data_IF_334544120455
#
_entry.id   IF_334544120455
#
_cell.length_a   1.000
_cell.length_b   1.000
_cell.length_c   1.000
_cell.angle_alpha   90.00
_cell.angle_beta   90.00
_cell.angle_gamma   90.00
#
_symmetry.space_group_name_H-M   'P 1'
#
loop_
_entity.id
_entity.type
_entity.pdbx_description
1 polymer ?
#
# COMPACT_ATOMS: atom_id res chain seq x y z
N UNK A 1 -7.40 2.58 16.35
CA UNK A 1 -6.89 2.85 17.55
C UNK A 1 -6.58 4.02 17.63
N UNK A 2 -6.19 4.14 19.41
CA UNK A 2 -5.75 5.67 19.82
C UNK A 2 -4.41 5.42 19.53
N UNK A 3 -3.79 6.54 19.71
CA UNK A 3 -2.49 7.21 19.25
C UNK A 3 -1.70 6.51 20.71
N UNK A 4 -1.85 6.14 21.69
CA UNK A 4 -1.11 5.73 22.24
C UNK A 4 -0.97 4.47 22.23
N UNK A 5 -1.89 3.82 22.30
CA UNK A 5 -2.36 1.66 21.73
C UNK A 5 -1.34 1.54 21.21
N UNK A 6 -1.94 2.60 19.54
CA UNK A 6 -0.40 2.31 18.44
C UNK A 6 0.74 2.80 18.25
N UNK A 7 1.22 4.07 19.30
CA UNK A 7 2.72 4.29 19.75
C UNK A 7 3.33 3.11 20.40
N UNK A 8 2.33 2.44 21.17
CA UNK A 8 2.59 1.25 22.58
C UNK A 8 3.28 -0.08 21.73
N UNK A 9 2.25 -0.16 20.95
CA UNK A 9 2.66 -1.23 19.80
C UNK A 9 3.80 -1.47 19.09
N UNK A 10 3.68 -0.36 18.36
CA UNK A 10 5.10 0.22 17.88
C UNK A 10 6.44 -0.25 18.39
N UNK A 11 6.41 0.64 19.75
CA UNK A 11 7.44 0.29 20.40
C UNK A 11 7.95 -0.89 20.99
N UNK A 12 6.90 -1.95 21.11
CA UNK A 12 6.86 -3.29 21.30
C UNK A 12 7.46 -4.22 20.31
N UNK A 13 6.83 -3.85 19.31
CA UNK A 13 7.53 -4.63 17.84
C UNK A 13 8.84 -4.43 17.10
N UNK A 14 9.39 -3.00 17.82
CA UNK A 14 10.71 -2.63 17.42
C UNK A 14 11.86 -3.19 18.39
N UNK A 15 11.42 -3.88 19.97
CA UNK A 15 12.27 -4.33 20.60
C UNK A 15 13.63 -3.54 21.16
N UNK A 16 12.49 -1.95 21.26
CA UNK A 16 13.65 -0.74 21.28
C UNK A 16 13.38 -0.26 22.58
N UNK A 17 14.19 -0.20 23.89
CA UNK A 17 13.84 0.82 24.62
C UNK A 17 13.71 2.02 25.06
N UNK A 18 12.85 3.11 25.35
CA UNK A 18 12.52 4.21 25.28
C UNK A 18 13.74 5.21 25.69
N UNK A 19 15.12 4.79 26.07
CA UNK A 19 15.95 5.13 26.26
C UNK A 19 17.03 5.26 24.88
N UNK A 20 17.05 4.10 24.16
CA UNK A 20 17.42 4.30 22.61
C UNK A 20 16.45 5.02 21.63
N UNK A 21 14.89 4.60 21.51
CA UNK A 21 14.29 6.17 20.75
C UNK A 21 14.58 6.94 20.74
N UNK A 22 14.86 7.99 22.30
CA UNK A 22 15.12 9.02 22.27
C UNK A 22 17.00 9.18 21.94
N UNK A 23 17.72 8.55 21.65
CA UNK A 23 18.92 8.58 21.26
C UNK A 23 18.94 8.66 19.98
N UNK A 24 17.76 8.02 19.04
CA UNK A 24 17.43 8.00 17.68
C UNK A 24 16.96 9.23 17.26
N UNK A 25 15.90 9.65 18.06
CA UNK A 25 15.57 10.69 17.79
C UNK A 25 16.27 12.14 17.69
N UNK A 26 17.01 12.12 18.84
CA UNK A 26 18.11 13.35 18.96
C UNK A 26 19.08 13.33 18.17
N UNK A 27 19.67 11.89 17.11
CA UNK A 27 20.11 12.27 16.26
C UNK A 27 19.23 13.23 14.97
N UNK A 28 18.42 12.80 14.63
CA UNK A 28 17.43 13.58 13.84
C UNK A 28 17.01 15.16 14.43
N UNK A 29 17.52 15.50 15.36
CA UNK A 29 17.55 16.79 15.96
C UNK A 29 16.19 17.06 17.18
N UNK A 30 15.70 16.28 16.75
CA UNK A 30 14.41 15.85 18.20
C UNK A 30 14.68 15.60 19.06
N UNK A 31 14.65 16.64 20.29
CA UNK A 31 15.24 16.55 21.30
C UNK A 31 14.00 16.15 22.51
N UNK A 32 13.54 14.96 22.93
CA UNK A 32 12.63 14.68 23.67
C UNK A 32 13.14 13.38 24.65
N UNK A 33 13.16 13.38 25.77
CA UNK A 33 13.39 12.38 26.82
C UNK A 33 12.80 11.09 26.88
N UNK A 34 13.19 10.44 27.71
CA UNK A 34 12.74 8.82 28.04
C UNK A 34 11.27 9.48 28.88
N UNK A 35 10.87 9.78 29.44
CA UNK A 35 9.84 10.54 30.35
C UNK A 35 8.62 10.75 29.46
N UNK A 36 8.96 11.45 28.41
CA UNK A 36 8.26 12.71 27.16
C UNK A 36 7.77 11.11 26.79
N UNK A 37 8.11 10.53 25.77
CA UNK A 37 7.77 8.76 25.19
C UNK A 37 6.92 8.10 26.17
N UNK A 38 7.19 8.00 27.29
CA UNK A 38 6.97 7.18 28.43
C UNK A 38 5.39 7.67 28.66
N UNK A 39 4.97 9.46 28.60
CA UNK A 39 3.66 9.88 28.84
C UNK A 39 2.76 9.78 27.63
N UNK A 40 3.74 9.77 26.22
CA UNK A 40 2.59 9.74 25.12
C UNK A 40 2.00 8.09 25.13
N UNK A 41 2.88 7.38 24.98
CA UNK A 41 2.77 5.90 25.21
C UNK A 41 1.55 5.28 26.41
N UNK A 42 1.46 5.71 27.28
CA UNK A 42 0.78 5.42 28.51
C UNK A 42 -0.81 6.50 28.48
N UNK A 43 -0.85 7.55 27.19
CA UNK A 43 -1.76 8.13 27.02
C UNK A 43 -1.81 9.23 28.03
N UNK A 44 -1.15 9.20 29.37
CA UNK A 44 -0.73 10.95 30.05
C UNK A 44 -0.71 11.79 29.38
N UNK A 45 -0.07 12.07 28.21
CA UNK A 45 -0.10 13.35 27.32
C UNK A 45 -0.64 12.83 26.16
N UNK A 46 -1.04 14.54 25.28
CA UNK A 46 -2.03 14.24 24.53
C UNK A 46 -1.05 13.93 22.95
N UNK A 47 -1.07 13.51 21.84
CA UNK A 47 -0.87 13.33 20.95
C UNK A 47 0.65 14.20 20.51
N UNK A 48 1.35 13.63 20.20
CA UNK A 48 3.07 14.64 19.72
C UNK A 48 2.75 15.41 18.57
N UNK A 49 3.07 16.34 18.30
CA UNK A 49 3.35 16.98 17.44
C UNK A 49 4.01 16.29 15.98
N UNK A 50 3.26 16.62 14.34
CA UNK A 50 3.44 15.92 13.34
C UNK A 50 4.57 15.35 13.18
N UNK A 51 6.01 16.04 13.28
CA UNK A 51 7.44 15.88 13.22
C UNK A 51 7.80 15.01 14.06
N UNK A 52 7.07 14.94 15.22
CA UNK A 52 7.73 13.95 16.37
C UNK A 52 7.21 12.95 16.19
N UNK A 53 5.58 12.73 15.77
CA UNK A 53 5.03 11.42 15.48
C UNK A 53 5.53 10.70 14.37
N UNK A 54 5.89 11.41 13.27
CA UNK A 54 6.69 11.00 12.00
C UNK A 54 7.89 9.95 12.54
N UNK A 55 8.74 11.06 13.70
CA UNK A 55 10.05 10.63 13.52
C UNK A 55 9.73 9.19 14.26
N UNK A 56 9.06 9.41 15.41
CA UNK A 56 8.46 7.90 15.99
C UNK A 56 8.10 6.97 15.47
N UNK A 57 7.45 6.95 14.74
CA UNK A 57 7.06 5.62 13.88
C UNK A 57 8.23 5.44 13.25
N UNK A 58 9.09 6.20 12.40
CA UNK A 58 10.33 5.92 11.64
C UNK A 58 11.32 5.31 12.54
N UNK A 59 11.32 5.61 13.64
CA UNK A 59 12.54 5.32 14.44
C UNK A 59 11.65 3.65 15.25
N UNK A 60 10.90 3.54 15.18
CA UNK A 60 10.46 2.36 16.06
C UNK A 60 9.78 1.18 14.94
N UNK A 61 10.06 1.83 13.13
CA UNK A 61 9.46 0.34 12.22
C UNK A 61 7.84 0.70 11.74
N UNK A 62 7.38 1.55 12.49
CA UNK A 62 5.49 1.52 12.09
C UNK A 62 5.38 2.74 10.77
N UNK A 63 4.20 2.62 11.04
CA UNK A 63 3.58 3.44 9.91
C UNK A 63 3.16 4.93 10.22
N UNK A 64 4.30 5.79 9.59
CA UNK A 64 4.19 7.10 10.09
C UNK A 64 2.27 7.76 10.07
N UNK A 65 1.89 7.56 8.98
CA UNK A 65 0.63 8.08 8.85
C UNK A 65 -0.61 7.21 9.26
N UNK A 66 -0.55 6.13 9.78
CA UNK A 66 -1.35 5.69 10.70
C UNK A 66 -1.39 6.62 11.73
N UNK A 67 0.12 6.47 12.42
CA UNK A 67 0.34 7.19 13.97
C UNK A 67 -0.10 8.86 14.20
N UNK A 68 0.05 9.65 12.67
CA UNK A 68 -0.59 10.75 12.41
C UNK A 68 -2.13 10.41 12.40
N UNK A 69 -2.65 10.07 11.69
CA UNK A 69 -4.34 9.91 11.49
C UNK A 69 -4.90 9.86 13.02
N UNK A 70 -3.95 8.79 13.87
CA UNK A 70 -4.56 8.53 14.95
C UNK A 70 -4.13 9.90 15.95
N UNK A 71 -3.18 10.46 15.71
CA UNK A 71 -3.12 11.60 16.24
C UNK A 71 -3.90 13.20 16.11
N UNK A 72 -4.72 13.08 14.43
CA UNK A 72 -5.49 14.16 14.16
C UNK A 72 -6.86 13.85 14.34
N UNK A 73 -7.39 12.41 14.64
CA UNK A 73 -8.55 11.94 15.04
C UNK A 73 -8.68 12.33 16.71
N UNK A 74 -7.56 11.87 17.44
CA UNK A 74 -7.57 12.59 18.78
C UNK A 74 -7.92 13.75 19.21
N UNK A 75 -6.64 14.84 18.33
CA UNK A 75 -6.88 16.06 18.35
C UNK A 75 -8.19 16.66 17.84
N UNK A 76 -8.39 16.49 16.68
CA UNK A 76 -10.24 17.23 16.49
C UNK A 76 -11.06 17.05 17.41
N UNK A 77 -12.11 18.34 17.63
CA UNK A 77 -13.24 18.48 18.06
C UNK A 77 -13.96 17.11 18.01
N UNK A 78 -14.69 17.19 19.49
CA UNK A 78 -15.55 15.60 19.23
C UNK A 78 -16.53 15.15 18.39
N UNK A 79 -17.45 16.57 17.62
CA UNK A 79 -18.22 16.43 16.78
C UNK A 79 -17.26 16.29 15.36
N UNK A 80 -15.63 16.29 14.97
CA UNK A 80 -15.45 16.01 13.78
C UNK A 80 -14.65 14.69 13.87
N UNK A 81 -14.64 13.85 15.30
CA UNK A 81 -14.13 12.47 14.94
C UNK A 81 -14.45 11.43 14.70
N UNK A 82 -15.84 11.51 14.24
CA UNK A 82 -16.76 10.54 13.60
C UNK A 82 -15.75 10.82 12.22
N UNK A 83 -15.94 12.24 11.74
CA UNK A 83 -16.13 11.47 10.05
C UNK A 83 -14.38 11.73 9.55
N UNK A 84 -13.72 12.43 11.16
CA UNK A 84 -12.35 11.33 10.63
C UNK A 84 -11.69 9.75 10.67
N UNK A 85 -12.49 9.77 11.64
CA UNK A 85 -12.48 8.09 11.60
C UNK A 85 -12.83 7.40 10.52
N UNK A 86 -14.48 7.53 10.09
CA UNK A 86 -14.71 7.14 9.03
C UNK A 86 -14.03 6.98 7.32
N UNK A 87 -13.45 8.64 7.38
CA UNK A 87 -12.55 8.99 6.41
C UNK A 87 -11.26 8.10 6.44
N UNK A 88 -10.68 7.48 7.37
CA UNK A 88 -9.78 6.45 7.46
C UNK A 88 -9.51 5.36 7.42
N UNK A 89 -11.55 4.80 8.26
CA UNK A 89 -11.62 3.34 7.45
C UNK A 89 -12.04 3.69 5.57
N UNK A 90 -12.36 4.51 4.85
CA UNK A 90 -12.05 5.01 3.91
C UNK A 90 -10.96 4.61 2.93
N UNK A 91 -10.16 5.34 3.95
CA UNK A 91 -8.55 5.29 3.03
C UNK A 91 -8.33 3.80 2.75
N UNK A 92 -8.42 3.15 4.04
CA UNK A 92 -7.79 1.96 3.98
C UNK A 92 -8.50 0.69 3.26
N UNK A 93 -9.82 0.99 3.04
CA UNK A 93 -10.70 -0.10 2.04
C UNK A 93 -10.04 0.46 0.53
N UNK A 94 -9.86 1.94 0.11
CA UNK A 94 -9.49 2.28 -0.69
C UNK A 94 -7.95 1.85 -1.34
N UNK A 95 -6.98 1.94 -0.59
CA UNK A 95 -5.75 1.66 -0.33
C UNK A 95 -5.80 -0.16 -0.50
N UNK A 96 -6.56 -0.94 -0.34
CA UNK A 96 -6.56 -2.70 -0.54
C UNK A 96 -7.16 -2.48 -1.84
N UNK A 97 -8.49 -2.46 -2.53
CA UNK A 97 -8.77 -2.48 -3.28
C UNK A 97 -7.96 -2.14 -4.39
N UNK A 98 -7.38 -0.85 -3.96
CA UNK A 98 -6.05 -0.47 -5.36
C UNK A 98 -5.00 -1.22 -5.50
N UNK A 99 -4.63 -1.73 -4.86
CA UNK A 99 -3.68 -2.89 -4.89
C UNK A 99 -4.06 -3.95 -5.43
N UNK A 100 -5.16 -4.82 -4.93
CA UNK A 100 -5.80 -5.84 -5.98
C UNK A 100 -5.76 -5.90 -6.79
N UNK A 101 -6.76 -4.45 -7.40
CA UNK A 101 -6.88 -4.13 -9.12
C UNK A 101 -5.70 -3.82 -9.53
N UNK A 102 -4.34 -3.90 -8.90
CA UNK A 102 -2.86 -3.59 -9.46
C UNK A 102 -2.27 -5.02 -9.69
N UNK A 103 -2.75 -5.94 -8.20
CA UNK A 103 -2.29 -6.97 -8.55
C UNK A 103 -3.42 -7.80 -9.69
N UNK A 104 -4.17 -7.64 -10.21
CA UNK A 104 -5.00 -8.36 -10.95
C UNK A 104 -4.51 -7.54 -12.55
N UNK A 105 -4.45 -6.24 -12.74
CA UNK A 105 -4.07 -5.50 -13.96
C UNK A 105 -2.36 -6.24 -14.23
N UNK A 106 -1.89 -6.20 -13.40
CA UNK A 106 -0.25 -6.79 -13.21
C UNK A 106 -0.71 -8.28 -13.85
N UNK A 107 -1.05 -8.96 -13.36
CA UNK A 107 -1.38 -10.36 -14.01
C UNK A 107 -1.84 -10.93 -14.90
N UNK A 108 -2.96 -9.92 -15.63
CA UNK A 108 -3.32 -10.02 -16.78
C UNK A 108 -2.40 -9.57 -18.34
N UNK A 109 -1.69 -8.82 -17.57
CA UNK A 109 -0.95 -8.19 -18.69
C UNK A 109 0.35 -8.57 -18.94
N UNK A 110 0.96 -9.52 -17.92
CA UNK A 110 2.23 -10.11 -17.90
C UNK A 110 2.31 -11.75 -17.47
N UNK A 111 0.75 -12.20 -16.75
CA UNK A 111 1.37 -13.64 -16.38
C UNK A 111 2.03 -14.11 -15.63
N UNK A 112 1.97 -13.02 -14.32
CA UNK A 112 3.26 -13.48 -13.39
C UNK A 112 2.72 -12.40 -11.97
N UNK A 113 2.79 -13.03 -10.64
CA UNK A 113 2.47 -12.14 -9.59
C UNK A 113 3.88 -11.64 -9.17
N UNK A 114 4.17 -9.97 -9.13
CA UNK A 114 4.81 -9.36 -8.64
C UNK A 114 5.08 -9.03 -6.63
N UNK A 115 5.80 -9.71 -6.23
CA UNK A 115 5.93 -10.13 -4.89
C UNK A 115 5.80 -9.00 -3.62
N UNK A 116 6.50 -7.50 -4.56
CA UNK A 116 6.39 -6.18 -3.80
C UNK A 116 4.86 -6.26 -3.92
N UNK A 117 4.21 -6.41 -4.73
CA UNK A 117 2.22 -5.99 -4.58
C UNK A 117 2.20 -6.47 -3.74
N UNK A 118 1.97 -7.96 -3.84
CA UNK A 118 1.33 -9.33 -2.53
C UNK A 118 1.91 -8.52 -1.54
N UNK A 119 2.89 -8.69 -0.74
CA UNK A 119 3.47 -7.71 0.25
C UNK A 119 2.84 -6.96 0.74
N UNK A 120 2.71 -5.92 -0.37
CA UNK A 120 1.80 -4.43 0.43
C UNK A 120 0.20 -4.88 0.86
N UNK A 121 -0.52 -5.99 -0.14
CA UNK A 121 -1.73 -6.55 0.13
C UNK A 121 -1.77 -6.91 1.63
N UNK A 122 -0.57 -7.94 1.84
CA UNK A 122 -0.87 -8.79 3.23
C UNK A 122 -0.75 -7.81 4.19
N UNK A 123 0.19 -6.35 4.41
CA UNK A 123 0.04 -5.60 5.39
C UNK A 123 -0.98 -4.94 5.22
N UNK A 124 -1.87 -4.53 4.52
CA UNK A 124 -2.88 -3.74 3.86
C UNK A 124 -4.22 -4.63 4.75
N UNK A 125 -4.03 -5.93 4.68
CA UNK A 125 -4.86 -7.08 4.96
C UNK A 125 -5.10 -6.68 6.47
N UNK A 126 -3.73 -6.85 7.35
CA UNK A 126 -3.61 -6.68 8.28
C UNK A 126 -4.42 -5.35 8.88
N UNK A 127 -4.09 -4.59 8.15
CA UNK A 127 -4.84 -3.07 8.47
C UNK A 127 -6.31 -2.83 8.61
N UNK A 128 -6.89 -3.98 7.29
CA UNK A 128 -8.54 -4.43 7.15
C UNK A 128 -8.88 -4.66 8.35
N UNK A 129 -7.81 -5.75 8.66
CA UNK A 129 -8.11 -6.50 10.27
C UNK A 129 -8.30 -5.90 11.40
N UNK A 130 -7.26 -4.31 11.59
CA UNK A 130 -7.08 -3.88 12.58
C UNK A 130 -8.29 -3.05 13.04
N UNK A 131 -8.72 -2.10 11.88
CA UNK A 131 -9.35 -1.28 12.25
C UNK A 131 -11.02 -1.23 11.35
N UNK A 132 -11.42 -2.58 10.56
CA UNK A 132 -12.79 -2.90 10.15
C UNK A 132 -12.91 -3.91 10.42
N UNK A 133 -12.12 -4.59 11.44
CA UNK A 133 -12.89 -6.14 11.94
C UNK A 133 -13.36 -7.05 10.44
N UNK A 134 -12.69 -7.08 9.56
CA UNK A 134 -12.32 -7.80 8.48
C UNK A 134 -11.12 -9.07 8.02
N UNK A 135 -11.81 -10.23 7.63
CA UNK A 135 -10.66 -11.20 7.55
C UNK A 135 -10.58 -11.30 6.02
N UNK A 136 -9.65 -11.25 5.10
CA UNK A 136 -9.29 -11.11 4.30
C UNK A 136 -8.58 -12.36 3.68
N UNK A 137 -9.05 -13.45 3.20
CA UNK A 137 -8.41 -14.33 2.85
C UNK A 137 -7.42 -14.09 1.45
N UNK A 138 -5.87 -13.92 2.21
CA UNK A 138 -5.09 -13.25 1.05
C UNK A 138 -4.09 -15.16 0.78
N UNK A 139 -3.85 -15.85 1.34
CA UNK A 139 -3.41 -17.12 1.15
C UNK A 139 -3.32 -17.79 -0.51
N UNK A 140 -4.61 -17.60 -1.26
CA UNK A 140 -4.77 -17.40 -2.80
C UNK A 140 -4.24 -16.72 -3.56
N UNK A 141 -3.82 -15.50 -3.41
CA UNK A 141 -3.06 -14.68 -4.08
C UNK A 141 -1.93 -15.35 -5.04
N UNK A 142 -0.85 -15.80 -4.37
CA UNK A 142 0.14 -16.44 -5.35
C UNK A 142 -0.13 -16.90 -6.12
N UNK A 143 -0.86 -18.34 -5.87
CA UNK A 143 -1.35 -19.65 -6.27
C UNK A 143 -2.56 -19.23 -7.35
N UNK A 144 -2.92 -18.64 -7.02
CA UNK A 144 -4.64 -17.72 -7.87
C UNK A 144 -4.68 -16.28 -7.94
N UNK A 145 -3.94 -15.31 -8.56
CA UNK A 145 -4.05 -14.07 -8.46
C UNK A 145 -5.12 -13.67 -8.82
N UNK A 146 -5.69 -14.01 -9.18
CA UNK A 146 -7.50 -14.42 -9.90
C UNK A 146 -8.36 -14.41 -8.44
N UNK A 147 -7.93 -15.08 -7.94
CA UNK A 147 -8.72 -14.36 -6.02
C UNK A 147 -9.07 -13.28 -5.99
N UNK A 148 -7.93 -12.31 -6.15
CA UNK A 148 -8.36 -10.46 -6.09
C UNK A 148 -9.41 -10.26 -6.44
N UNK A 149 -10.04 -10.75 -7.44
CA UNK A 149 -11.32 -10.60 -8.35
C UNK A 149 -12.36 -10.24 -7.03
N UNK A 150 -12.33 -11.62 -6.60
CA UNK A 150 -13.26 -12.06 -5.66
C UNK A 150 -13.34 -11.92 -4.04
N UNK A 151 -11.74 -10.99 -4.12
CA UNK A 151 -11.83 -10.45 -2.28
C UNK A 151 -12.01 -8.75 -2.92
N UNK A 152 -12.19 -8.30 -4.03
CA UNK A 152 -12.92 -7.25 -4.73
C UNK A 152 -14.64 -6.97 -4.51
N UNK A 153 -15.37 -8.12 -5.07
CA UNK A 153 -17.09 -8.45 -5.28
C UNK A 153 -16.99 -8.70 -3.89
N UNK A 154 -16.57 -8.92 -2.64
CA UNK A 154 -16.61 -8.90 -1.51
C UNK A 154 -16.78 -8.04 -0.69
N UNK A 155 -15.95 -6.55 -1.08
CA UNK A 155 -15.13 -5.89 -0.43
C UNK A 155 -16.40 -4.54 -1.18
N UNK A 156 -16.60 -4.71 -2.32
CA UNK A 156 -18.03 -3.89 -3.10
C UNK A 156 -18.98 -4.66 -2.42
N UNK A 157 -19.81 -5.53 -2.33
CA UNK A 157 -20.67 -5.95 -1.51
C UNK A 157 -20.76 -5.62 -0.21
N UNK A 158 -19.59 -5.44 0.53
CA UNK A 158 -19.92 -5.19 1.78
C UNK A 158 -20.09 -3.53 2.37
N UNK A 159 -19.42 -2.90 1.10
CA UNK A 159 -18.98 -1.53 1.82
C UNK A 159 -19.46 -0.39 0.56
N UNK A 160 -19.93 -1.14 -0.73
CA UNK A 160 -19.99 -0.21 -1.79
C UNK A 160 -21.43 -1.19 -2.65
N UNK A 161 -22.41 -1.24 -2.22
CA UNK A 161 -23.28 -2.43 -2.77
C UNK A 161 -23.67 -1.65 -3.56
N UNK A 162 -24.09 -0.26 -3.83
CA UNK A 162 -24.69 0.62 -5.15
C UNK A 162 -23.50 1.58 -5.68
N UNK A 163 -22.58 1.20 -5.05
CA UNK A 163 -21.22 2.23 -6.00
C UNK A 163 -20.90 1.31 -7.46
N UNK A 164 -20.99 2.03 -8.76
CA UNK A 164 -20.21 1.46 -10.10
C UNK A 164 -19.20 1.86 -10.03
N UNK A 165 -18.08 2.76 -9.53
CA UNK A 165 -16.49 2.81 -8.94
C UNK A 165 -16.50 3.49 -8.16
N UNK A 166 -15.09 3.63 -7.69
CA UNK A 166 -14.63 3.68 -6.30
C UNK A 166 -13.76 4.93 -6.91
N UNK A 167 -13.73 6.31 -6.29
CA UNK A 167 -12.86 7.79 -6.41
C UNK A 167 -12.51 7.63 -5.31
N UNK A 168 -10.93 8.57 -5.48
CA UNK A 168 -10.01 8.70 -4.41
C UNK A 168 -8.87 9.86 -5.18
N UNK A 169 -9.07 11.36 -4.89
CA UNK A 169 -7.99 12.04 -5.70
C UNK A 169 -8.48 11.48 -7.19
N UNK A 170 -7.20 11.60 -7.92
CA UNK A 170 -7.17 11.31 -9.27
C UNK A 170 -7.46 9.98 -9.56
N UNK A 171 -7.88 8.92 -8.80
CA UNK A 171 -8.14 7.49 -9.39
C UNK A 171 -9.39 7.35 -9.02
N UNK A 172 -9.78 6.53 -9.64
CA UNK A 172 -10.92 6.17 -10.14
C UNK A 172 -10.60 4.25 -10.43
N UNK A 173 -11.47 3.89 -9.93
CA UNK A 173 -11.58 2.44 -9.76
C UNK A 173 -13.08 1.28 -10.31
N UNK A 174 -13.35 1.15 -11.70
CA UNK A 174 -14.41 0.90 -11.88
C UNK A 174 -15.01 -0.33 -11.84
N UNK A 175 -16.30 -0.82 -10.62
CA UNK A 175 -16.04 -2.38 -10.30
C UNK A 175 -16.77 -3.36 -11.30
N UNK A 176 -17.23 -2.70 -12.73
CA UNK A 176 -17.01 -3.59 -13.64
C UNK A 176 -16.18 -3.92 -14.40
N UNK A 177 -14.82 -3.33 -14.13
CA UNK A 177 -14.03 -4.19 -14.84
C UNK A 177 -13.55 -5.53 -14.22
N UNK A 178 -13.54 -5.52 -12.74
CA UNK A 178 -13.57 -6.99 -12.24
C UNK A 178 -14.29 -7.64 -11.22
N UNK A 179 -15.89 -6.84 -11.43
CA UNK A 179 -16.41 -7.60 -10.57
C UNK A 179 -17.66 -7.84 -12.16
N UNK A 180 -18.71 -8.93 -12.01
CA UNK A 180 -19.47 -9.32 -13.06
C UNK A 180 -20.98 -9.12 -12.72
N UNK A 181 -22.13 -8.77 -13.52
CA UNK A 181 -23.64 -8.64 -13.50
C UNK A 181 -23.90 -9.35 -11.94
N UNK A 182 -23.31 -10.98 -11.90
CA UNK A 182 -24.04 -11.42 -10.34
C UNK A 182 -22.96 -11.39 -9.22
N UNK A 183 -22.57 -10.43 -9.37
CA UNK A 183 -21.53 -9.78 -7.85
C UNK A 183 -20.57 -10.80 -7.86
N UNK A 184 -20.09 -11.76 -8.64
CA UNK A 184 -18.92 -12.65 -8.54
C UNK A 184 -17.15 -11.49 -9.06
N UNK A 185 -16.61 -12.47 -8.61
CA UNK A 185 -14.78 -11.77 -9.47
C UNK A 185 -14.86 -12.13 -10.62
N UNK A 186 -14.75 -10.97 -11.61
CA UNK A 186 -14.02 -11.30 -13.19
C UNK A 186 -13.04 -12.15 -13.15
N UNK A 187 -12.70 -13.36 -13.37
CA UNK A 187 -11.83 -14.23 -14.06
C UNK A 187 -11.42 -14.14 -15.88
N UNK A 188 -10.46 -13.91 -16.25
CA UNK A 188 -9.65 -13.64 -17.45
C UNK A 188 -9.37 -15.04 -17.57
N UNK A 189 -9.25 -15.77 -19.05
CA UNK A 189 -8.61 -16.82 -18.90
C UNK A 189 -7.28 -16.46 -19.30
N UNK A 190 -5.85 -16.40 -18.93
CA UNK A 190 -4.99 -15.98 -18.46
C UNK A 190 -4.42 -17.13 -19.46
N UNK A 191 -3.55 -16.72 -20.89
CA UNK A 191 -3.06 -17.73 -20.90
C UNK A 191 -1.85 -18.18 -20.59
N UNK A 192 -2.01 -19.23 -20.08
CA UNK A 192 -1.29 -20.52 -19.28
C UNK A 192 -0.10 -19.87 -18.41
N UNK A 193 -0.07 -19.29 -17.22
CA UNK A 193 1.02 -19.51 -16.01
C UNK A 193 2.29 -20.07 -16.67
N UNK A 194 3.24 -19.24 -16.92
CA UNK A 194 4.97 -20.04 -17.09
C UNK A 194 5.77 -19.14 -16.36
N UNK A 195 6.19 -20.39 -14.90
CA UNK A 195 6.63 -20.03 -14.07
C UNK A 195 8.23 -19.69 -14.29
N UNK A 196 8.72 -19.80 -15.77
CA UNK A 196 9.72 -19.47 -15.68
C UNK A 196 9.80 -18.42 -16.78
N UNK A 197 9.29 -16.80 -16.15
CA UNK A 197 9.44 -15.41 -16.92
C UNK A 197 10.53 -15.77 -17.85
N UNK A 198 10.50 -16.19 -19.25
CA UNK A 198 11.96 -15.47 -19.99
C UNK A 198 12.33 -14.32 -19.90
N UNK A 199 13.70 -13.81 -20.07
CA UNK A 199 14.22 -12.59 -19.98
C UNK A 199 13.92 -12.08 -21.12
N UNK A 200 13.24 -12.48 -22.33
CA UNK A 200 12.35 -11.18 -22.44
C UNK A 200 11.16 -10.61 -22.33
N UNK A 201 10.22 -11.58 -21.10
CA UNK A 201 8.90 -10.75 -20.59
C UNK A 201 9.40 -10.01 -19.54
N UNK A 202 10.92 -9.82 -18.63
CA UNK A 202 11.29 -9.38 -17.80
C UNK A 202 11.68 -7.68 -18.39
N UNK A 203 12.09 -7.66 -19.73
CA UNK A 203 12.55 -6.46 -20.16
C UNK A 203 11.68 -5.97 -20.69
N UNK A 204 10.47 -6.71 -21.62
CA UNK A 204 9.36 -5.76 -22.11
C UNK A 204 8.86 -4.80 -20.54
N UNK A 205 8.77 -5.45 -19.73
CA UNK A 205 8.23 -5.16 -18.33
C UNK A 205 8.66 -3.96 -17.86
N UNK A 206 10.03 -4.06 -17.92
CA UNK A 206 10.94 -2.67 -17.03
C UNK A 206 11.00 -1.81 -18.58
N UNK A 207 11.22 -1.90 -19.63
CA UNK A 207 11.29 -0.97 -20.66
C UNK A 207 9.99 -0.39 -20.47
N UNK A 208 8.38 -0.88 -20.29
CA UNK A 208 7.54 -0.20 -20.20
C UNK A 208 7.27 0.70 -19.01
N UNK A 209 7.45 0.42 -17.93
CA UNK A 209 7.82 1.07 -16.81
C UNK A 209 8.61 1.70 -16.82
N UNK A 210 10.05 1.91 -17.22
CA UNK A 210 10.67 3.38 -17.34
C UNK A 210 10.01 4.41 -18.15
N UNK A 211 8.85 3.82 -19.51
CA UNK A 211 8.68 4.47 -20.14
C UNK A 211 7.43 5.58 -19.42
N UNK A 212 6.75 4.82 -19.18
CA UNK A 212 5.62 5.15 -18.44
C UNK A 212 5.86 6.16 -17.54
N UNK A 213 7.09 6.19 -16.69
CA UNK A 213 7.31 6.84 -15.39
C UNK A 213 8.25 8.43 -15.78
N UNK A 214 8.90 8.00 -17.51
CA UNK A 214 9.20 9.13 -17.80
C UNK A 214 8.54 10.51 -18.75
N UNK A 215 7.31 9.36 -19.44
CA UNK A 215 6.46 10.64 -19.88
C UNK A 215 5.45 10.61 -19.02
N UNK A 216 4.89 10.09 -17.81
CA UNK A 216 4.20 11.15 -16.65
C UNK A 216 5.25 12.45 -15.74
N UNK A 217 6.86 11.91 -15.87
CA UNK A 217 7.60 13.16 -15.43
C UNK A 217 7.64 14.48 -16.96
N UNK A 218 8.12 13.47 -17.23
CA UNK A 218 8.73 14.79 -18.60
C UNK A 218 7.05 15.37 -19.50
N UNK A 219 6.34 14.54 -19.76
CA UNK A 219 5.24 15.20 -20.05
C UNK A 219 5.37 14.97 -21.57
N UNK A 220 5.64 14.10 -22.08
CA UNK A 220 6.45 13.47 -23.48
C UNK A 220 5.55 11.99 -24.17
N UNK A 221 5.67 11.50 -25.11
CA UNK A 221 4.92 10.38 -25.93
C UNK A 221 6.38 9.46 -26.40
N UNK A 222 6.86 8.52 -25.77
CA UNK A 222 8.16 8.12 -25.75
C UNK A 222 7.78 6.87 -27.06
N UNK A 223 6.63 6.01 -27.09
CA UNK A 223 6.10 5.23 -27.42
C UNK A 223 6.10 5.22 -28.77
N UNK A 224 5.53 6.34 -29.39
CA UNK A 224 5.74 6.75 -30.87
C UNK A 224 7.04 6.25 -31.36
N UNK A 225 8.52 6.68 -30.35
CA UNK A 225 9.56 6.82 -31.45
C UNK A 225 10.35 5.29 -30.81
N UNK A 226 10.22 4.47 -32.37
CA UNK A 226 11.20 3.25 -32.57
C UNK A 226 12.58 3.12 -31.81
N UNK A 227 13.67 4.28 -32.37
CA UNK A 227 14.34 4.67 -32.13
C UNK A 227 14.34 4.45 -30.61
N UNK A 228 13.80 5.03 -29.52
CA UNK A 228 14.10 4.85 -27.96
C UNK A 228 13.19 3.94 -27.14
N UNK A 229 12.39 3.06 -27.74
CA UNK A 229 11.86 2.36 -27.68
C UNK A 229 13.03 0.87 -27.35
N UNK A 230 13.70 1.23 -28.76
CA UNK A 230 15.05 0.11 -28.86
C UNK A 230 16.10 0.26 -27.67
N UNK A 231 16.27 1.29 -27.48
CA UNK A 231 17.54 2.24 -26.62
C UNK A 231 16.96 1.53 -25.39
N UNK A 232 15.90 2.04 -24.72
CA UNK A 232 15.66 1.79 -22.96
C UNK A 232 15.61 0.24 -23.29
N UNK A 233 15.00 -0.61 -24.07
CA UNK A 233 14.89 -1.72 -24.27
C UNK A 233 16.36 -2.34 -23.92
N UNK A 234 17.21 -2.25 -24.54
CA UNK A 234 18.58 -2.06 -24.39
C UNK A 234 19.45 -2.28 -23.10
N UNK A 235 18.81 -0.93 -23.06
CA UNK A 235 19.39 -0.53 -21.40
C UNK A 235 19.00 -1.82 -20.68
N UNK A 236 17.85 -1.67 -20.30
CA UNK A 236 17.13 -2.85 -19.51
C UNK A 236 17.11 -4.24 -19.72
N UNK A 237 17.95 -4.85 -20.81
CA UNK A 237 18.56 -5.41 -20.98
C UNK A 237 20.09 -6.21 -20.34
N UNK A 238 20.48 -4.79 -20.64
CA UNK A 238 21.75 -4.89 -19.99
C UNK A 238 21.52 -5.10 -18.50
N UNK A 239 20.96 -4.36 -17.76
CA UNK A 239 21.00 -4.32 -16.35
C UNK A 239 20.18 -5.47 -16.44
N UNK A 240 19.78 -6.18 -16.43
CA UNK A 240 19.07 -8.06 -16.22
C UNK A 240 20.23 -8.77 -16.18
N UNK A 241 20.96 -8.91 -17.21
CA UNK A 241 22.02 -9.21 -17.36
C UNK A 241 23.42 -9.21 -16.67
N UNK A 242 23.46 -7.93 -15.99
CA UNK A 242 23.99 -8.10 -15.07
C UNK A 242 23.96 -8.83 -13.31
N UNK A 243 22.38 -8.79 -13.20
CA UNK A 243 22.34 -9.44 -12.05
C UNK A 243 22.24 -10.72 -12.28
N UNK A 244 22.81 -11.28 -13.54
CA UNK A 244 22.97 -12.76 -13.65
C UNK A 244 24.13 -13.50 -13.42
N UNK A 245 25.13 -12.40 -13.35
CA UNK A 245 26.80 -12.77 -12.87
C UNK A 245 27.01 -12.61 -11.51
#
# INVERSE_FOLDING_TARGET
MKYSELLSKYIEESGLSLGEIAIRLSNKNIKIDRSYISKLKNGNKPPASEDISRALAEVTGGKSQELLMASYIEKAPEEVQPALQEFNKFRILFSIIRKLTELLEFYWNYGFVQKNILEVILSLADDVKDELNIYILTEHLENDPEYAADIIAQLKHSFFPFSESLVFGNFEIKFSDYVDEYGNGKRKKSNKIVYDVEEPVIVEFATDQVIREAEEEYGVNLRDDPEVMSAVREIVRSFARMKKK
#
